data_IF_129064640347
#
_entry.id   IF_129064640347
#
_cell.length_a   1.000
_cell.length_b   1.000
_cell.length_c   1.000
_cell.angle_alpha   90.00
_cell.angle_beta   90.00
_cell.angle_gamma   90.00
#
_symmetry.space_group_name_H-M   'P 1'
#
loop_
_entity.id
_entity.type
_entity.pdbx_description
1 polymer ?
#
# COMPACT_ATOMS: atom_id res chain seq x y z
N UNK A 1 -15.33 49.74 12.49
CA UNK A 1 -16.60 50.39 11.53
C UNK A 1 -17.17 49.78 10.37
N UNK A 2 -17.95 48.86 10.47
CA UNK A 2 -19.23 48.38 10.05
C UNK A 2 -19.01 46.79 10.30
N UNK A 3 -19.80 46.10 11.10
CA UNK A 3 -20.46 44.87 11.34
C UNK A 3 -21.71 44.90 10.03
N UNK A 4 -21.37 43.39 9.35
CA UNK A 4 -23.02 42.77 9.15
C UNK A 4 -22.95 41.47 9.54
N UNK A 5 -23.83 41.03 9.83
CA UNK A 5 -24.37 39.46 10.47
C UNK A 5 -24.50 39.39 9.04
N UNK A 6 -24.60 37.64 9.17
CA UNK A 6 -25.43 36.94 8.52
C UNK A 6 -25.35 35.23 8.97
N UNK A 7 -26.30 34.99 9.39
CA UNK A 7 -26.77 33.97 10.44
C UNK A 7 -26.70 31.99 9.47
N UNK A 8 -26.16 31.20 10.20
CA UNK A 8 -25.79 29.61 8.93
C UNK A 8 -27.04 29.00 8.39
N UNK A 9 -27.39 29.39 7.49
CA UNK A 9 -28.10 28.71 6.76
C UNK A 9 -28.09 26.87 6.90
N UNK A 10 -28.87 26.11 7.26
CA UNK A 10 -28.88 24.29 7.33
C UNK A 10 -29.57 24.20 5.81
N UNK A 11 -28.51 24.06 4.99
CA UNK A 11 -29.01 22.90 3.55
C UNK A 11 -29.09 21.31 3.93
N UNK A 12 -29.98 20.72 4.27
CA UNK A 12 -30.12 19.45 4.42
C UNK A 12 -29.62 19.34 2.46
N UNK A 13 -28.35 18.52 2.53
CA UNK A 13 -27.99 17.92 1.21
C UNK A 13 -28.43 16.44 1.18
N UNK A 14 -29.64 16.72 0.41
CA UNK A 14 -30.57 15.37 -0.11
C UNK A 14 -29.36 14.89 -1.09
N UNK A 15 -29.36 13.41 -0.75
CA UNK A 15 -28.10 12.90 -1.81
C UNK A 15 -28.80 13.01 -3.10
N UNK A 16 -27.71 12.95 -4.07
CA UNK A 16 -28.15 12.80 -5.63
C UNK A 16 -28.37 11.03 -5.66
N UNK A 17 -29.62 10.49 -6.10
CA UNK A 17 -29.56 9.44 -7.11
C UNK A 17 -29.36 9.78 -8.37
N UNK A 18 -28.63 8.82 -8.91
CA UNK A 18 -28.38 8.69 -10.61
C UNK A 18 -29.42 8.39 -11.15
N UNK A 19 -30.53 9.32 -11.90
CA UNK A 19 -31.25 8.59 -13.03
C UNK A 19 -31.91 10.14 -13.32
N UNK A 20 -30.96 11.39 -14.09
CA UNK A 20 -31.52 12.45 -14.57
C UNK A 20 -31.07 12.15 -16.37
N UNK A 21 -31.72 11.39 -16.74
CA UNK A 21 -31.83 11.80 -18.71
C UNK A 21 -32.68 13.11 -18.67
N UNK A 22 -31.50 14.02 -19.39
CA UNK A 22 -31.66 15.36 -19.30
C UNK A 22 -31.80 15.39 -20.84
N UNK A 23 -33.35 15.29 -21.45
CA UNK A 23 -33.43 16.19 -22.74
C UNK A 23 -33.10 18.00 -23.13
N UNK A 24 -32.81 18.11 -23.56
CA UNK A 24 -32.35 19.62 -23.51
C UNK A 24 -33.82 20.79 -23.99
N UNK A 25 -34.36 21.47 -22.89
CA UNK A 25 -34.99 22.43 -23.26
C UNK A 25 -35.90 22.70 -21.84
N UNK A 26 -36.42 21.70 -21.01
CA UNK A 26 -37.18 21.74 -19.86
C UNK A 26 -36.66 20.94 -18.78
N UNK A 27 -36.08 21.29 -17.61
CA UNK A 27 -35.76 20.34 -16.64
C UNK A 27 -37.44 20.39 -15.92
N UNK A 28 -38.13 19.47 -16.30
CA UNK A 28 -39.40 18.73 -15.42
C UNK A 28 -39.05 17.42 -14.87
N UNK A 29 -39.06 17.50 -13.80
CA UNK A 29 -38.49 16.16 -12.98
C UNK A 29 -39.40 15.16 -13.18
N UNK A 30 -39.49 13.69 -13.78
CA UNK A 30 -40.52 12.91 -13.99
C UNK A 30 -41.66 12.41 -13.21
N UNK A 31 -41.18 13.18 -11.65
CA UNK A 31 -42.14 12.71 -10.66
C UNK A 31 -43.12 14.21 -11.01
N UNK A 32 -42.65 15.33 -11.46
CA UNK A 32 -43.46 16.61 -11.65
C UNK A 32 -44.05 16.49 -13.01
N UNK A 33 -43.60 15.49 -13.78
CA UNK A 33 -45.09 15.21 -15.13
C UNK A 33 -45.87 14.14 -14.29
N UNK A 34 -46.13 13.10 -12.96
CA UNK A 34 -46.77 12.59 -12.84
C UNK A 34 -47.85 13.85 -11.87
N UNK A 35 -47.28 14.39 -11.29
CA UNK A 35 -48.13 15.14 -10.51
C UNK A 35 -48.75 15.88 -10.95
N UNK A 36 -48.11 16.77 -12.29
CA UNK A 36 -49.08 17.68 -13.31
C UNK A 36 -50.18 16.73 -13.73
N UNK A 37 -49.86 15.78 -14.04
CA UNK A 37 -51.00 14.17 -14.95
C UNK A 37 -52.22 14.37 -13.60
N UNK A 38 -52.12 13.90 -12.86
CA UNK A 38 -52.99 13.91 -11.46
C UNK A 38 -53.55 15.17 -11.46
N UNK A 39 -52.86 16.10 -11.05
CA UNK A 39 -53.30 17.33 -11.13
C UNK A 39 -54.57 17.42 -12.09
N UNK A 40 -54.34 17.47 -12.78
CA UNK A 40 -55.26 17.96 -13.93
C UNK A 40 -55.94 16.65 -14.31
N UNK A 41 -56.07 14.89 -13.83
CA UNK A 41 -57.22 14.39 -13.46
C UNK A 41 -57.80 14.48 -12.85
N UNK A 42 -57.91 15.32 -11.30
CA UNK A 42 -58.58 15.74 -10.64
C UNK A 42 -59.54 16.94 -10.62
N UNK A 43 -59.04 17.49 -11.39
CA UNK A 43 -59.47 18.94 -12.12
C UNK A 43 -60.99 18.51 -13.12
N UNK A 44 -61.01 17.05 -13.46
CA UNK A 44 -62.04 16.51 -14.44
C UNK A 44 -62.54 16.96 -15.65
N UNK A 45 -61.37 18.21 -15.88
CA UNK A 45 -61.91 19.24 -17.39
C UNK A 45 -61.69 18.12 -18.55
N UNK A 46 -61.16 16.75 -18.41
CA UNK A 46 -60.87 16.07 -19.66
C UNK A 46 -61.07 14.73 -19.40
N UNK A 47 -61.42 13.97 -20.86
CA UNK A 47 -61.65 11.95 -20.76
C UNK A 47 -59.75 12.29 -20.18
N UNK A 48 -59.69 11.28 -19.69
CA UNK A 48 -58.06 10.16 -19.11
C UNK A 48 -57.77 9.74 -20.78
N UNK A 49 -58.61 9.74 -21.71
CA UNK A 49 -57.97 9.44 -22.86
C UNK A 49 -57.53 10.34 -23.69
N UNK A 50 -57.86 11.70 -23.62
CA UNK A 50 -57.27 12.92 -24.21
C UNK A 50 -56.20 13.50 -23.39
N UNK A 51 -56.28 13.39 -21.54
CA UNK A 51 -55.08 13.73 -20.72
C UNK A 51 -53.61 13.17 -21.15
N UNK A 52 -54.12 11.25 -21.56
CA UNK A 52 -53.01 10.63 -21.84
C UNK A 52 -52.41 11.26 -23.46
N UNK A 53 -53.33 11.37 -24.32
CA UNK A 53 -52.44 12.15 -25.27
C UNK A 53 -51.64 13.92 -24.88
N UNK A 54 -52.46 14.25 -24.58
CA UNK A 54 -51.86 15.68 -23.88
C UNK A 54 -50.58 15.18 -23.48
N UNK A 55 -50.30 13.93 -22.52
CA UNK A 55 -48.86 14.30 -21.85
C UNK A 55 -47.92 13.12 -22.41
N UNK A 56 -48.69 12.77 -23.60
CA UNK A 56 -47.78 11.80 -24.47
C UNK A 56 -47.07 10.11 -23.93
N UNK A 57 -48.16 10.04 -23.21
CA UNK A 57 -48.52 8.38 -22.52
C UNK A 57 -49.40 7.23 -22.67
N UNK A 58 -49.49 6.30 -22.54
CA UNK A 58 -50.64 5.54 -22.84
C UNK A 58 -51.39 5.74 -22.16
N UNK A 59 -52.61 5.10 -22.34
CA UNK A 59 -53.80 4.77 -21.45
C UNK A 59 -53.29 3.95 -19.86
N UNK A 60 -52.91 3.30 -20.27
CA UNK A 60 -52.29 1.88 -19.39
C UNK A 60 -51.49 2.33 -18.40
N UNK A 61 -50.61 3.43 -18.66
CA UNK A 61 -49.72 4.46 -17.93
C UNK A 61 -50.37 5.49 -17.32
N UNK A 62 -51.32 5.74 -18.02
CA UNK A 62 -51.92 6.67 -16.57
C UNK A 62 -52.94 6.08 -16.02
N UNK A 63 -53.63 5.24 -15.99
CA UNK A 63 -54.42 4.58 -15.25
C UNK A 63 -53.46 3.88 -14.27
N UNK A 64 -52.05 3.47 -14.53
CA UNK A 64 -51.37 2.77 -13.31
C UNK A 64 -50.68 3.85 -12.40
N UNK A 65 -50.51 5.28 -12.93
CA UNK A 65 -50.15 6.78 -12.03
C UNK A 65 -51.31 6.90 -11.20
N UNK A 66 -52.72 6.84 -11.68
CA UNK A 66 -53.59 7.05 -11.25
C UNK A 66 -53.98 5.84 -9.80
N UNK A 67 -54.14 4.83 -10.26
CA UNK A 67 -54.38 3.82 -9.27
C UNK A 67 -53.10 3.65 -8.17
N UNK A 68 -51.64 4.08 -8.84
CA UNK A 68 -50.46 4.03 -7.70
C UNK A 68 -50.82 5.16 -6.60
N UNK A 69 -51.68 6.64 -7.11
CA UNK A 69 -51.95 7.74 -6.03
C UNK A 69 -52.65 7.10 -5.71
N UNK A 70 -54.05 6.42 -5.87
CA UNK A 70 -55.07 6.00 -5.04
C UNK A 70 -54.61 5.61 -3.46
N UNK A 71 -53.44 3.81 -3.70
CA UNK A 71 -53.26 3.15 -2.87
C UNK A 71 -51.59 3.37 -2.31
N UNK A 72 -51.05 4.51 -2.71
CA UNK A 72 -49.92 5.13 -1.89
C UNK A 72 -49.91 6.66 -1.62
N UNK A 73 -50.62 7.72 -2.35
CA UNK A 73 -50.36 8.93 -2.54
C UNK A 73 -49.46 9.33 -3.73
N UNK A 74 -49.11 10.40 -3.39
CA UNK A 74 -47.84 11.25 -3.75
C UNK A 74 -46.72 10.27 -4.23
N UNK A 75 -46.17 9.57 -3.19
CA UNK A 75 -45.53 8.55 -2.94
C UNK A 75 -45.29 7.74 -3.89
N UNK A 76 -46.52 6.81 -4.37
CA UNK A 76 -47.12 5.94 -5.31
C UNK A 76 -46.22 6.39 -6.50
N UNK A 77 -46.08 7.62 -6.74
CA UNK A 77 -45.67 8.47 -7.86
C UNK A 77 -43.95 8.34 -8.43
N UNK A 78 -43.32 7.76 -7.31
CA UNK A 78 -41.82 7.67 -6.96
C UNK A 78 -41.50 6.70 -7.92
N UNK A 79 -40.23 6.00 -9.08
CA UNK A 79 -39.56 4.87 -9.46
C UNK A 79 -39.77 4.11 -8.46
N UNK A 80 -40.16 2.84 -8.47
CA UNK A 80 -39.96 1.85 -8.00
C UNK A 80 -38.89 0.94 -8.44
N UNK A 81 -37.82 0.65 -7.17
CA UNK A 81 -37.17 0.11 -8.18
C UNK A 81 -37.33 -1.25 -8.66
N UNK A 82 -36.45 -1.04 -10.33
CA UNK A 82 -36.78 -2.56 -11.23
C UNK A 82 -35.48 -3.57 -10.68
N UNK A 83 -34.86 -3.51 -9.13
CA UNK A 83 -33.87 -4.77 -8.70
C UNK A 83 -34.98 -5.72 -8.64
N UNK A 84 -34.78 -7.13 -9.16
CA UNK A 84 -35.32 -8.47 -8.44
C UNK A 84 -35.26 -8.40 -7.40
N UNK A 85 -36.60 -8.79 -6.65
CA UNK A 85 -36.45 -9.36 -5.31
C UNK A 85 -35.91 -10.21 -4.65
N UNK A 86 -35.42 -11.18 -6.17
CA UNK A 86 -34.58 -12.45 -5.41
C UNK A 86 -33.48 -12.79 -6.69
N UNK A 87 -32.19 -12.83 -6.32
CA UNK A 87 -30.96 -13.19 -7.65
C UNK A 87 -30.71 -14.73 -6.96
N UNK A 88 -30.59 -15.65 -7.88
CA UNK A 88 -29.91 -16.67 -7.81
C UNK A 88 -28.73 -17.18 -7.25
N UNK A 89 -27.68 -16.23 -8.17
CA UNK A 89 -26.30 -15.72 -8.10
C UNK A 89 -25.81 -14.89 -7.04
N UNK A 90 -26.79 -14.49 -5.86
CA UNK A 90 -26.56 -13.82 -4.63
C UNK A 90 -25.30 -14.67 -3.99
N UNK A 91 -24.47 -13.84 -3.61
CA UNK A 91 -22.95 -14.53 -2.46
C UNK A 91 -24.19 -14.86 -1.33
N UNK A 92 -23.58 -16.22 -0.93
CA UNK A 92 -24.33 -16.34 0.42
C UNK A 92 -23.68 -15.59 1.55
N UNK A 93 -24.44 -15.94 2.54
CA UNK A 93 -24.12 -14.39 4.00
C UNK A 93 -22.75 -15.45 4.60
N UNK A 94 -23.17 -16.68 4.26
CA UNK A 94 -21.26 -17.39 5.23
C UNK A 94 -20.22 -16.65 4.26
N UNK A 95 -19.98 -16.22 2.79
CA UNK A 95 -18.94 -15.64 1.97
C UNK A 95 -18.81 -14.67 2.86
N UNK A 96 -19.70 -13.47 2.75
CA UNK A 96 -19.85 -12.52 3.24
C UNK A 96 -19.14 -12.17 4.53
N UNK A 97 -19.55 -12.98 5.86
CA UNK A 97 -19.00 -12.77 6.74
C UNK A 97 -17.72 -13.22 6.81
N UNK A 98 -16.80 -14.06 5.82
CA UNK A 98 -15.81 -14.80 6.17
C UNK A 98 -15.03 -13.10 5.07
N UNK A 99 -15.50 -13.05 4.05
CA UNK A 99 -14.80 -11.48 3.78
C UNK A 99 -14.83 -10.76 5.01
N UNK A 100 -16.26 -9.99 5.71
CA UNK A 100 -15.96 -9.26 6.75
C UNK A 100 -14.70 -9.74 7.52
N UNK A 101 -14.40 -10.72 8.04
CA UNK A 101 -13.88 -11.30 9.00
C UNK A 101 -12.23 -10.80 8.85
N UNK A 102 -11.82 -11.27 7.81
CA UNK A 102 -10.62 -10.97 7.06
C UNK A 102 -10.29 -9.70 6.74
N UNK A 103 -11.41 -9.05 6.57
CA UNK A 103 -11.48 -7.51 6.32
C UNK A 103 -10.93 -6.88 7.97
N UNK A 104 -11.84 -7.01 8.51
CA UNK A 104 -11.53 -6.52 10.00
C UNK A 104 -10.09 -6.77 10.57
N UNK A 105 -9.39 -7.93 10.14
CA UNK A 105 -8.32 -8.39 10.59
C UNK A 105 -7.13 -7.51 9.34
N UNK A 106 -7.52 -7.34 8.40
CA UNK A 106 -6.32 -6.55 7.28
C UNK A 106 -7.14 -5.28 6.54
N UNK A 107 -7.38 -4.19 7.61
CA UNK A 107 -7.87 -2.80 7.28
C UNK A 107 -7.66 -2.16 5.80
N UNK A 108 -5.90 -2.18 5.67
CA UNK A 108 -5.09 -2.05 4.37
C UNK A 108 -5.60 -2.74 3.16
N UNK A 109 -5.77 -4.05 3.53
CA UNK A 109 -6.39 -4.78 2.10
C UNK A 109 -7.02 -4.00 1.00
N UNK A 110 -7.10 -5.05 -0.13
CA UNK A 110 -8.45 -4.20 -1.28
C UNK A 110 -8.76 -5.64 -1.66
N UNK A 111 -9.70 -5.89 -2.09
CA UNK A 111 -10.60 -6.96 -2.69
C UNK A 111 -9.60 -8.06 -3.34
N UNK A 112 -8.89 -8.31 -4.27
CA UNK A 112 -8.32 -8.85 -4.93
C UNK A 112 -6.80 -9.48 -3.69
N UNK A 113 -6.51 -8.79 -2.48
CA UNK A 113 -5.71 -9.24 -1.59
C UNK A 113 -6.47 -10.40 -0.18
N UNK A 114 -7.69 -9.77 0.01
CA UNK A 114 -9.03 -10.62 0.48
C UNK A 114 -8.95 -11.92 0.16
N UNK A 115 -9.55 -11.88 -1.46
CA UNK A 115 -9.61 -13.26 -2.47
C UNK A 115 -8.73 -13.90 -2.30
N UNK A 116 -7.16 -13.89 -2.88
CA UNK A 116 -6.35 -14.44 -2.91
C UNK A 116 -5.67 -14.70 -1.90
N UNK A 117 -6.27 -14.11 -0.56
CA UNK A 117 -5.70 -15.01 1.04
C UNK A 117 -7.15 -16.16 1.21
N UNK A 118 -8.00 -15.81 1.13
CA UNK A 118 -9.24 -16.51 1.09
C UNK A 118 -9.02 -17.99 0.68
N UNK A 119 -8.65 -17.91 -0.79
CA UNK A 119 -8.57 -18.88 -1.53
C UNK A 119 -6.74 -19.97 -1.11
N UNK A 120 -6.52 -19.35 -0.31
CA UNK A 120 -4.83 -19.95 0.01
C UNK A 120 -5.55 -20.45 1.57
N UNK A 121 -6.22 -19.99 2.06
CA UNK A 121 -6.95 -20.66 3.45
C UNK A 121 -7.97 -21.86 3.21
N UNK A 122 -8.73 -21.39 1.81
CA UNK A 122 -9.61 -22.87 1.83
C UNK A 122 -10.09 -22.97 0.03
N UNK A 123 -9.34 -23.68 -0.60
CA UNK A 123 -8.63 -23.85 -1.89
C UNK A 123 -10.38 -24.42 -2.36
N UNK A 124 -11.19 -25.33 -1.38
CA UNK A 124 -11.85 -25.63 -1.67
C UNK A 124 -13.34 -25.05 -2.52
N UNK A 125 -13.30 -23.88 -1.44
CA UNK A 125 -14.67 -22.85 -1.36
C UNK A 125 -14.26 -22.33 -3.13
N UNK A 126 -15.41 -22.11 -3.75
CA UNK A 126 -15.67 -21.36 -4.54
C UNK A 126 -15.79 -19.89 -4.96
N UNK A 127 -14.94 -19.37 -4.52
CA UNK A 127 -14.33 -17.92 -4.08
C UNK A 127 -15.19 -16.71 -5.64
N UNK A 128 -16.02 -15.88 -5.21
CA UNK A 128 -16.85 -15.26 -5.56
C UNK A 128 -15.44 -14.47 -6.60
N UNK A 129 -15.67 -13.39 -7.78
CA UNK A 129 -14.64 -12.53 -8.50
C UNK A 129 -14.11 -11.93 -7.81
N UNK A 130 -13.00 -11.01 -7.55
CA UNK A 130 -12.77 -10.03 -7.00
C UNK A 130 -13.58 -8.58 -6.72
N UNK A 131 -13.58 -8.33 -7.86
CA UNK A 131 -14.99 -7.31 -8.59
C UNK A 131 -16.56 -7.79 -7.15
N UNK A 132 -16.80 -8.74 -7.15
CA UNK A 132 -17.62 -9.11 -6.20
C UNK A 132 -17.30 -8.73 -5.09
N UNK A 133 -16.06 -9.04 -4.45
CA UNK A 133 -15.76 -8.92 -3.27
C UNK A 133 -15.46 -6.99 -3.01
N UNK A 134 -15.28 -6.71 -4.04
CA UNK A 134 -15.23 -4.99 -4.07
C UNK A 134 -16.86 -4.28 -3.73
N UNK A 135 -17.67 -4.82 -4.71
CA UNK A 135 -18.95 -4.80 -4.25
C UNK A 135 -19.74 -5.00 -3.14
N UNK A 136 -19.47 -6.75 -1.90
CA UNK A 136 -19.80 -6.24 -0.91
C UNK A 136 -19.32 -5.07 0.18
N UNK A 137 -18.06 -5.44 0.11
CA UNK A 137 -16.99 -4.31 0.75
C UNK A 137 -17.45 -2.89 1.20
N UNK A 138 -17.97 -2.55 -0.50
CA UNK A 138 -18.80 -1.32 -1.10
C UNK A 138 -20.39 -1.13 -0.40
N UNK A 139 -20.74 -1.96 -0.33
CA UNK A 139 -22.09 -1.94 0.21
C UNK A 139 -22.19 -1.99 1.76
N UNK A 140 -21.34 -2.29 2.26
CA UNK A 140 -21.45 -2.43 3.28
C UNK A 140 -20.42 -1.19 4.22
N UNK A 141 -19.75 -0.25 3.54
CA UNK A 141 -18.87 1.35 3.60
C UNK A 141 -18.06 1.08 4.14
N UNK A 142 -17.19 -0.43 4.35
CA UNK A 142 -15.93 -0.36 4.12
C UNK A 142 -14.89 -0.44 3.00
N UNK A 143 -15.00 0.76 2.46
CA UNK A 143 -14.20 1.11 1.05
C UNK A 143 -14.57 2.87 1.36
N UNK A 144 -13.23 3.15 1.24
CA UNK A 144 -12.62 4.62 0.72
C UNK A 144 -12.79 4.63 -0.03
N UNK A 145 -13.23 6.13 -0.85
CA UNK A 145 -12.49 6.25 -2.38
C UNK A 145 -11.33 6.74 -2.74
N UNK A 146 -10.69 6.35 -3.59
CA UNK A 146 -9.85 6.31 -3.63
C UNK A 146 -9.32 8.10 -4.72
N UNK A 147 -8.27 8.51 -4.09
CA UNK A 147 -8.34 9.71 -5.13
C UNK A 147 -7.66 9.47 -6.23
N UNK A 148 -7.77 9.85 -7.63
CA UNK A 148 -7.34 9.73 -8.72
C UNK A 148 -5.85 10.18 -8.24
N UNK A 149 -4.85 9.16 -8.52
CA UNK A 149 -3.01 9.61 -8.60
C UNK A 149 -2.57 9.79 -10.05
N UNK A 150 -2.11 10.68 -10.40
CA UNK A 150 -1.31 10.99 -11.58
C UNK A 150 -0.44 9.21 -11.36
N UNK A 151 -0.33 8.85 -12.50
CA UNK A 151 0.09 7.56 -12.95
C UNK A 151 1.49 7.85 -13.32
N UNK A 152 2.82 8.27 -12.73
CA UNK A 152 4.24 8.17 -13.39
C UNK A 152 4.28 6.62 -13.54
N UNK A 153 5.22 6.90 -14.89
CA UNK A 153 5.38 5.85 -15.97
C UNK A 153 6.66 5.03 -14.59
N UNK A 154 6.02 3.41 -15.03
CA UNK A 154 6.88 2.63 -14.12
C UNK A 154 8.42 2.88 -14.98
N UNK A 155 9.46 2.74 -13.80
CA UNK A 155 10.81 2.28 -14.53
C UNK A 155 11.15 1.09 -14.96
N UNK A 156 11.47 0.54 -15.96
CA UNK A 156 11.07 -0.20 -17.18
C UNK A 156 12.80 -0.99 -16.99
N UNK A 157 13.65 -0.41 -17.25
CA UNK A 157 15.09 -1.10 -16.83
C UNK A 157 14.92 -1.45 -15.21
N UNK A 158 15.32 -2.59 -14.79
CA UNK A 158 15.83 -3.22 -13.24
C UNK A 158 17.21 -2.42 -13.67
N UNK A 159 17.99 -2.14 -12.39
CA UNK A 159 19.44 -1.13 -12.23
C UNK A 159 20.13 -2.54 -12.29
N UNK A 160 19.83 -3.72 -11.77
CA UNK A 160 20.33 -5.52 -11.97
C UNK A 160 19.53 -6.40 -11.55
N UNK A 161 19.66 -7.71 -12.46
CA UNK A 161 18.91 -8.67 -12.84
C UNK A 161 18.86 -9.59 -11.41
N UNK A 162 17.98 -9.97 -10.54
CA UNK A 162 17.63 -10.43 -10.07
C UNK A 162 16.50 -11.86 -9.69
N UNK A 163 17.05 -13.09 -10.27
CA UNK A 163 16.64 -14.32 -10.48
C UNK A 163 16.03 -15.28 -9.45
N UNK A 164 16.95 -15.09 -8.38
CA UNK A 164 17.07 -15.98 -7.18
C UNK A 164 16.65 -15.80 -5.36
N UNK A 165 16.42 -15.55 -4.50
CA UNK A 165 16.77 -15.35 -3.37
C UNK A 165 18.36 -15.03 -3.11
N UNK A 166 18.09 -13.89 -1.91
CA UNK A 166 19.70 -13.51 -1.94
C UNK A 166 20.77 -12.54 -2.63
N UNK A 167 20.65 -13.25 -4.12
CA UNK A 167 20.89 -12.40 -4.97
C UNK A 167 21.07 -10.84 -5.02
N UNK A 168 19.97 -10.40 -3.77
CA UNK A 168 20.10 -8.81 -3.73
C UNK A 168 19.39 -8.68 -2.09
N UNK A 169 20.16 -8.31 -1.14
CA UNK A 169 19.34 -7.27 -0.40
C UNK A 169 18.98 -5.84 -0.40
N UNK A 170 17.47 -5.57 -0.45
CA UNK A 170 17.53 -3.53 -0.34
C UNK A 170 17.34 -3.42 1.11
N UNK A 171 18.00 -2.40 1.78
CA UNK A 171 18.31 -1.94 3.00
C UNK A 171 18.23 -0.61 2.61
N UNK A 172 17.10 0.06 4.04
CA UNK A 172 16.90 1.17 3.91
C UNK A 172 16.23 2.00 4.89
N UNK A 173 16.08 3.09 5.46
CA UNK A 173 15.55 3.66 6.61
C UNK A 173 13.92 4.28 5.67
N UNK A 174 13.09 4.01 6.95
CA UNK A 174 11.69 4.72 6.26
C UNK A 174 11.57 5.90 6.73
N UNK A 175 12.76 6.63 7.55
CA UNK A 175 12.25 8.07 8.12
C UNK A 175 11.67 8.24 8.98
N UNK A 176 11.76 8.85 10.25
CA UNK A 176 12.03 8.63 11.50
C UNK A 176 10.16 8.73 12.08
N UNK A 177 9.90 8.90 13.22
CA UNK A 177 8.54 9.08 13.70
C UNK A 177 8.74 9.28 15.24
N UNK A 178 7.82 9.59 15.90
CA UNK A 178 8.41 9.66 17.80
C UNK A 178 7.26 8.58 18.25
N UNK A 179 7.50 7.95 19.04
CA UNK A 179 6.53 6.89 19.84
C UNK A 179 6.04 7.73 20.53
N UNK A 180 4.65 7.02 21.43
CA UNK A 180 3.93 7.85 22.07
C UNK A 180 4.53 8.57 23.83
N UNK A 181 5.19 7.75 24.04
CA UNK A 181 6.87 8.60 24.99
C UNK A 181 7.42 9.41 24.38
N UNK A 182 7.67 9.91 23.11
CA UNK A 182 8.65 10.70 22.79
C UNK A 182 9.72 10.50 22.03
N UNK A 183 10.23 9.20 22.32
CA UNK A 183 11.10 8.80 21.85
C UNK A 183 11.25 8.69 20.25
N UNK A 184 12.26 8.81 19.62
CA UNK A 184 12.67 8.75 18.19
C UNK A 184 12.63 7.73 17.99
N UNK A 185 12.17 7.12 16.76
CA UNK A 185 12.07 5.61 16.18
C UNK A 185 12.62 5.93 14.41
N UNK A 186 13.24 5.16 14.18
CA UNK A 186 14.14 5.36 13.08
C UNK A 186 13.94 3.63 12.24
N UNK A 187 13.34 3.68 11.69
CA UNK A 187 12.53 2.19 11.37
C UNK A 187 13.79 1.39 10.22
N UNK A 188 14.72 0.68 10.34
CA UNK A 188 15.78 -0.05 9.72
C UNK A 188 14.75 -1.04 9.15
N UNK A 189 15.36 -1.39 7.42
CA UNK A 189 14.38 -2.64 6.64
C UNK A 189 15.14 -3.27 6.03
N UNK A 190 15.53 -4.83 5.94
CA UNK A 190 16.40 -5.71 5.16
C UNK A 190 15.15 -6.27 4.40
N UNK A 191 15.01 -6.56 2.82
CA UNK A 191 14.36 -7.24 2.34
C UNK A 191 15.64 -7.79 0.78
N UNK A 192 14.63 -8.92 1.01
CA UNK A 192 14.92 -9.82 -0.80
C UNK A 192 14.39 -9.35 -1.47
N UNK A 193 15.03 -8.83 -2.65
CA UNK A 193 14.86 -8.74 -3.87
C UNK A 193 13.77 -9.18 -4.93
N UNK A 194 14.19 -10.60 -4.91
CA UNK A 194 13.68 -11.33 -5.47
C UNK A 194 12.26 -11.72 -4.93
N UNK A 195 12.50 -12.33 -3.76
CA UNK A 195 10.67 -13.01 -3.03
C UNK A 195 10.17 -11.49 -2.57
N UNK A 196 10.72 -10.75 -1.97
CA UNK A 196 9.94 -9.58 -1.49
C UNK A 196 10.33 -9.75 0.15
N UNK A 197 10.97 -11.10 0.74
CA UNK A 197 10.55 -11.04 2.24
C UNK A 197 11.24 -9.87 3.05
N UNK A 198 10.65 -9.52 3.96
CA UNK A 198 11.01 -8.35 4.59
C UNK A 198 12.18 -9.17 6.05
N UNK A 199 13.07 -9.72 5.29
CA UNK A 199 14.34 -10.44 6.67
C UNK A 199 14.32 -9.76 8.00
N UNK A 200 14.16 -8.24 8.00
CA UNK A 200 14.02 -7.55 9.17
C UNK A 200 13.25 -5.95 8.88
N UNK A 201 12.58 -6.11 10.27
CA UNK A 201 12.38 -4.59 9.78
C UNK A 201 12.31 -4.25 12.02
N UNK A 202 13.56 -3.55 12.31
CA UNK A 202 14.09 -3.30 13.20
C UNK A 202 14.01 -1.63 13.76
N UNK A 203 13.37 -1.23 15.29
CA UNK A 203 13.74 -0.05 15.56
C UNK A 203 14.62 0.32 16.06
N UNK A 204 15.49 1.22 15.22
CA UNK A 204 17.07 1.86 15.80
C UNK A 204 16.77 3.15 16.48
N UNK A 205 17.22 3.79 17.62
CA UNK A 205 17.30 4.88 17.88
C UNK A 205 17.78 6.36 16.93
N UNK A 206 19.08 5.65 16.56
CA UNK A 206 19.54 6.53 15.65
C UNK A 206 20.42 6.02 14.31
N UNK A 207 20.79 6.32 13.23
CA UNK A 207 21.10 5.88 12.03
C UNK A 207 22.72 5.91 12.28
N UNK A 208 23.26 5.26 13.05
CA UNK A 208 24.14 5.12 13.24
C UNK A 208 24.91 3.56 12.56
N UNK A 209 26.21 3.59 12.56
CA UNK A 209 27.00 2.34 12.18
C UNK A 209 27.26 1.09 13.23
N UNK A 210 26.98 1.26 14.41
CA UNK A 210 27.17 0.21 15.14
C UNK A 210 26.11 -0.75 15.20
N UNK A 211 24.57 -0.01 15.54
CA UNK A 211 23.42 0.10 15.27
C UNK A 211 22.88 -0.74 14.11
N UNK A 212 23.06 -0.35 13.71
CA UNK A 212 23.21 -1.01 11.38
C UNK A 212 23.60 -2.01 11.37
N UNK A 213 24.85 -2.09 11.72
CA UNK A 213 25.87 -3.23 11.66
C UNK A 213 25.27 -4.23 12.77
N UNK A 214 24.99 -4.37 13.70
CA UNK A 214 24.27 -5.29 14.29
C UNK A 214 23.57 -5.71 13.99
N UNK A 215 22.04 -4.99 13.48
CA UNK A 215 21.17 -5.76 12.75
C UNK A 215 21.40 -6.36 11.33
N UNK A 216 22.88 -5.80 10.48
CA UNK A 216 22.80 -6.63 9.67
C UNK A 216 23.65 -7.95 9.93
N UNK A 217 24.20 -8.27 11.12
CA UNK A 217 24.79 -9.21 11.16
C UNK A 217 24.28 -10.38 11.86
N UNK A 218 23.26 -9.33 12.53
CA UNK A 218 21.97 -10.62 12.76
C UNK A 218 21.22 -11.04 12.14
N UNK A 219 21.07 -10.43 10.67
CA UNK A 219 20.08 -10.87 9.85
C UNK A 219 21.39 -12.04 8.88
N UNK A 220 22.39 -11.57 8.88
CA UNK A 220 22.99 -12.48 8.42
C UNK A 220 23.48 -14.17 8.72
N UNK A 221 23.58 -13.78 10.58
CA UNK A 221 23.17 -14.95 10.76
C UNK A 221 22.50 -15.68 10.57
N UNK A 222 21.13 -15.19 10.63
CA UNK A 222 19.80 -15.95 10.58
C UNK A 222 19.03 -16.59 9.41
N UNK A 223 19.88 -15.71 8.56
CA UNK A 223 19.36 -15.77 6.74
C UNK A 223 20.14 -16.48 5.88
N UNK A 224 21.87 -16.48 6.70
CA UNK A 224 22.95 -16.32 5.19
C UNK A 224 23.17 -15.23 4.83
N UNK A 225 24.28 -15.15 3.89
CA UNK A 225 24.79 -13.68 3.09
C UNK A 225 24.16 -13.43 2.16
N UNK A 226 23.74 -12.57 1.47
CA UNK A 226 23.27 -11.79 0.23
C UNK A 226 24.73 -12.37 -0.44
N UNK A 227 24.56 -12.20 -2.28
CA UNK A 227 25.57 -11.83 -2.93
C UNK A 227 25.87 -10.25 -2.88
N UNK A 228 24.48 -9.22 -3.06
CA UNK A 228 24.43 -8.62 -3.14
C UNK A 228 23.97 -7.40 -2.08
N UNK A 229 24.27 -6.39 -2.05
CA UNK A 229 23.29 -5.48 -0.91
C UNK A 229 23.59 -4.01 -1.28
N UNK A 230 21.99 -3.30 -1.34
CA UNK A 230 21.28 -2.25 -2.37
C UNK A 230 21.41 -1.07 -1.02
N UNK A 231 21.57 -0.20 -1.32
CA UNK A 231 21.41 1.04 -0.45
C UNK A 231 21.25 2.33 -1.48
N UNK A 232 20.83 3.31 -0.32
CA UNK A 232 20.64 4.72 -0.90
C UNK A 232 21.92 5.14 -0.40
N UNK A 233 22.32 6.47 -0.95
CA UNK A 233 23.81 6.80 -0.55
C UNK A 233 23.81 8.10 0.70
N UNK A 234 22.85 7.84 1.16
CA UNK A 234 22.77 8.41 2.54
C UNK A 234 23.56 7.91 3.92
N UNK A 235 24.16 8.28 4.80
CA UNK A 235 24.92 7.60 6.05
C UNK A 235 24.11 6.47 6.72
N UNK A 236 24.36 5.62 7.63
CA UNK A 236 25.64 5.22 6.87
C UNK A 236 26.24 4.51 6.00
N UNK A 237 25.60 4.53 5.12
CA UNK A 237 25.73 3.25 3.71
C UNK A 237 26.87 3.94 3.26
N UNK A 238 26.95 5.59 2.74
CA UNK A 238 27.82 5.96 2.39
C UNK A 238 28.40 6.82 3.05
N UNK A 239 29.75 7.31 2.79
CA UNK A 239 30.44 8.12 2.91
C UNK A 239 31.36 9.34 2.03
N UNK A 240 31.57 10.49 2.47
CA UNK A 240 32.10 11.96 1.33
C UNK A 240 33.57 11.30 1.46
N UNK A 241 34.55 10.09 1.46
CA UNK A 241 35.62 10.34 1.64
C UNK A 241 36.04 9.08 0.05
N UNK A 242 37.03 8.75 -0.10
CA UNK A 242 37.38 8.53 -1.47
C UNK A 242 36.53 7.05 -1.67
N UNK A 243 35.69 7.18 -3.16
CA UNK A 243 35.09 6.41 -3.70
C UNK A 243 33.60 6.51 -3.18
N UNK A 244 33.43 6.79 -2.14
CA UNK A 244 32.21 7.08 -1.10
C UNK A 244 31.84 5.79 -0.38
N UNK A 245 33.26 5.34 -0.37
CA UNK A 245 33.30 4.20 1.12
C UNK A 245 32.71 4.79 2.28
N UNK A 246 31.79 3.92 3.24
CA UNK A 246 31.76 3.58 4.35
C UNK A 246 32.31 2.88 5.42
N UNK A 247 32.48 2.50 6.53
CA UNK A 247 32.74 1.29 7.56
C UNK A 247 32.08 0.47 7.22
N UNK A 248 30.26 0.61 7.33
CA UNK A 248 29.58 -0.87 6.45
C UNK A 248 29.74 -1.49 5.13
N UNK A 249 29.84 -0.33 4.06
CA UNK A 249 30.19 -0.72 2.58
C UNK A 249 31.48 -1.67 2.48
N UNK A 250 32.43 -0.88 3.47
CA UNK A 250 33.97 -1.86 3.46
C UNK A 250 34.08 -2.97 3.95
N UNK A 251 32.78 -3.45 5.33
CA UNK A 251 32.90 -4.41 5.69
C UNK A 251 32.14 -5.47 4.82
N UNK A 252 31.43 -5.22 4.17
CA UNK A 252 30.40 -6.03 3.12
C UNK A 252 31.64 -6.22 2.27
N UNK A 253 32.25 -5.40 2.00
CA UNK A 253 33.66 -5.80 0.85
C UNK A 253 34.39 -6.85 1.40
N UNK A 254 34.65 -6.71 2.42
CA UNK A 254 35.69 -7.73 3.59
C UNK A 254 35.18 -9.23 3.62
N UNK A 255 33.40 -9.50 3.17
CA UNK A 255 32.66 -10.47 3.61
C UNK A 255 32.48 -11.14 1.62
N UNK A 256 33.06 -10.23 1.23
CA UNK A 256 32.83 -10.78 -0.58
C UNK A 256 31.46 -10.03 -1.13
N UNK A 257 30.66 -9.08 -0.66
CA UNK A 257 29.41 -8.79 -0.87
C UNK A 257 29.93 -7.41 -1.57
N UNK A 258 28.91 -7.61 -2.85
CA UNK A 258 28.82 -6.40 -3.56
C UNK A 258 28.39 -5.54 -3.13
N UNK A 259 28.55 -4.09 -2.95
CA UNK A 259 27.39 -3.24 -2.45
C UNK A 259 27.20 -1.96 -3.48
N UNK A 260 25.59 -2.06 -4.05
CA UNK A 260 25.05 -1.28 -5.36
C UNK A 260 24.78 -0.28 -4.42
N UNK A 261 24.93 1.09 -5.03
CA UNK A 261 24.01 2.39 -4.44
C UNK A 261 23.16 2.58 -5.90
N UNK A 262 22.14 3.32 -5.43
CA UNK A 262 21.26 3.97 -5.97
C UNK A 262 21.76 4.90 -6.60
N UNK A 263 21.56 5.54 -8.02
CA UNK A 263 21.76 6.37 -8.60
C UNK A 263 21.42 7.87 -8.18
N UNK A 264 22.30 8.91 -8.07
CA UNK A 264 21.78 10.34 -7.26
C UNK A 264 20.60 10.43 -7.98
N UNK A 265 19.27 10.97 -8.09
CA UNK A 265 18.09 11.28 -8.54
C UNK A 265 17.07 10.36 -8.69
N UNK A 266 17.60 9.26 -9.39
CA UNK A 266 16.24 7.92 -9.41
C UNK A 266 16.12 7.35 -8.38
N UNK A 267 14.92 7.27 -7.52
CA UNK A 267 14.19 6.81 -6.07
C UNK A 267 13.67 5.96 -6.56
N UNK A 268 13.14 5.96 -8.05
CA UNK A 268 12.26 4.74 -8.46
C UNK A 268 13.01 3.45 -8.31
N UNK A 269 14.19 3.76 -8.40
CA UNK A 269 15.08 1.67 -8.16
C UNK A 269 15.06 1.36 -6.70
N UNK A 270 14.63 1.95 -5.55
CA UNK A 270 14.10 1.30 -4.54
C UNK A 270 12.59 1.42 -4.15
N UNK A 271 11.93 1.59 -5.44
CA UNK A 271 10.16 2.05 -5.39
C UNK A 271 9.23 0.46 -4.91
N UNK A 272 10.14 -0.67 -5.20
CA UNK A 272 9.81 -1.78 -4.76
C UNK A 272 9.70 -1.41 -2.73
N UNK A 273 10.58 -1.24 -2.58
CA UNK A 273 10.77 -0.96 -0.88
C UNK A 273 9.99 0.64 -0.59
N UNK A 274 9.68 1.42 -1.37
CA UNK A 274 9.01 2.38 -0.76
C UNK A 274 8.00 1.99 -0.66
N UNK A 275 7.22 0.89 -1.93
CA UNK A 275 5.67 0.71 -1.26
C UNK A 275 5.47 -0.20 0.07
N UNK A 276 6.41 -1.07 0.43
CA UNK A 276 7.09 -2.03 1.33
C UNK A 276 6.76 -0.64 2.68
N UNK A 277 7.55 0.54 2.72
CA UNK A 277 7.43 1.42 3.62
C UNK A 277 6.28 1.95 3.78
N UNK A 278 5.42 2.38 3.09
CA UNK A 278 4.61 2.87 2.90
C UNK A 278 3.29 1.89 3.75
N UNK A 279 3.24 0.70 3.19
CA UNK A 279 2.02 -0.47 4.30
C UNK A 279 2.74 -0.87 5.71
N UNK A 280 3.71 -0.55 5.89
CA UNK A 280 4.37 -0.54 7.34
C UNK A 280 4.13 0.61 8.10
N UNK A 281 4.16 1.99 7.45
CA UNK A 281 3.88 3.25 8.17
C UNK A 281 2.22 2.93 8.26
N UNK A 282 1.77 2.47 7.68
CA UNK A 282 -0.22 2.61 7.40
C UNK A 282 -0.41 1.40 8.23
N UNK A 283 0.31 0.64 8.92
CA UNK A 283 -0.27 -1.01 9.63
C UNK A 283 0.47 -0.52 11.11
N UNK A 284 1.37 -0.16 11.27
CA UNK A 284 2.03 -0.08 12.43
C UNK A 284 2.39 1.13 13.00
N UNK A 285 2.43 2.63 12.29
CA UNK A 285 2.72 3.76 12.96
C UNK A 285 1.05 4.64 13.22
N UNK A 286 0.20 4.29 13.05
CA UNK A 286 -0.94 4.34 12.99
C UNK A 286 -2.20 4.40 13.83
N UNK A 287 -2.26 4.42 15.43
CA UNK A 287 -0.98 4.83 16.08
C UNK A 287 0.08 4.45 16.33
N UNK A 288 0.93 4.68 16.71
CA UNK A 288 2.76 4.68 16.81
C UNK A 288 2.47 3.54 18.50
N UNK A 289 3.29 2.80 18.67
CA UNK A 289 3.41 2.22 20.10
C UNK A 289 3.90 3.45 21.25
N UNK A 290 3.65 3.01 22.62
CA UNK A 290 3.73 3.67 23.41
C UNK A 290 5.43 3.84 23.61
N UNK A 291 6.56 3.09 23.76
CA UNK A 291 7.24 2.57 23.77
C UNK A 291 8.21 2.19 22.56
N UNK A 292 9.54 2.17 22.20
CA UNK A 292 10.25 1.31 20.85
C UNK A 292 10.22 0.21 21.13
N UNK A 293 10.10 -0.77 22.77
CA UNK A 293 9.86 -2.43 22.26
C UNK A 293 8.40 -2.59 21.85
N UNK A 294 7.60 -1.59 22.57
CA UNK A 294 5.93 -2.11 21.77
C UNK A 294 6.44 -1.52 20.51
N UNK A 295 6.83 -1.09 19.70
CA UNK A 295 6.97 -0.52 18.76
C UNK A 295 7.49 -1.69 17.69
N UNK A 296 8.63 -2.51 17.99
CA UNK A 296 9.75 -3.31 17.88
C UNK A 296 7.86 -5.00 18.19
N UNK A 297 7.83 -4.50 18.84
CA UNK A 297 6.33 -6.16 18.82
C UNK A 297 5.33 -5.88 17.67
N UNK A 298 4.92 -4.16 17.17
CA UNK A 298 4.63 -4.30 16.08
C UNK A 298 5.21 -4.50 14.89
N UNK A 299 6.07 -4.08 14.96
CA UNK A 299 7.17 -4.42 13.28
C UNK A 299 7.48 -6.29 13.51
N UNK A 300 8.00 -6.87 14.37
CA UNK A 300 7.31 -8.45 14.47
C UNK A 300 6.16 -9.16 14.09
N UNK A 301 5.05 -8.48 14.21
CA UNK A 301 3.83 -9.32 13.73
C UNK A 301 3.65 -8.20 12.40
N UNK A 302 3.85 -7.19 11.93
CA UNK A 302 4.10 -6.98 10.77
C UNK A 302 4.58 -7.47 9.73
N UNK A 303 6.18 -7.90 10.56
CA UNK A 303 6.79 -8.83 9.87
C UNK A 303 6.44 -10.14 9.01
N UNK A 304 5.26 -10.98 10.37
CA UNK A 304 5.01 -12.28 10.11
C UNK A 304 4.05 -12.33 9.17
N UNK A 305 3.26 -11.10 9.12
CA UNK A 305 1.79 -10.40 8.18
C UNK A 305 2.47 -10.34 6.75
N UNK A 306 3.47 -9.87 6.65
CA UNK A 306 4.08 -9.31 5.35
C UNK A 306 4.50 -10.51 4.56
N UNK A 307 5.08 -11.61 5.51
CA UNK A 307 6.01 -12.72 4.65
C UNK A 307 4.69 -13.86 4.72
N UNK A 308 3.91 -13.59 5.26
CA UNK A 308 3.45 -15.19 5.46
C UNK A 308 1.50 -14.85 5.05
N UNK A 309 1.37 -14.21 5.41
CA UNK A 309 -0.38 -13.96 5.03
C UNK A 309 -0.14 -12.65 3.96
N UNK A 310 0.18 -11.84 3.94
CA UNK A 310 0.55 -10.93 2.58
C UNK A 310 0.04 -11.60 1.55
N UNK A 311 -0.82 -11.66 0.84
CA UNK A 311 -0.48 -11.53 -0.81
C UNK A 311 -0.10 -10.73 -1.63
N UNK A 312 0.42 -11.21 -2.59
CA UNK A 312 1.61 -9.83 -3.34
C UNK A 312 1.47 -9.78 -4.98
N UNK A 313 0.71 -9.22 -5.02
CA UNK A 313 0.09 -9.01 -6.81
C UNK A 313 2.01 -9.29 -7.53
N UNK A 314 3.01 -8.87 -7.62
CA UNK A 314 3.84 -9.02 -8.53
C UNK A 314 4.99 -10.27 -8.22
N UNK A 315 4.21 -11.43 -7.02
CA UNK A 315 4.03 -12.66 -7.20
C UNK A 315 3.33 -13.40 -7.54
N UNK A 316 2.27 -13.42 -8.34
CA UNK A 316 1.25 -14.32 -8.39
C UNK A 316 0.71 -14.55 -7.26
N UNK A 317 0.08 -13.67 -6.52
CA UNK A 317 -0.53 -13.46 -5.33
C UNK A 317 0.19 -14.17 -4.30
N UNK A 318 1.01 -15.09 -4.63
CA UNK A 318 2.09 -15.39 -3.34
C UNK A 318 2.36 -15.14 -2.47
N UNK A 319 2.53 -15.48 -0.85
CA UNK A 319 3.29 -14.60 0.11
C UNK A 319 4.83 -15.15 -0.21
N UNK A 320 5.81 -13.75 0.48
CA UNK A 320 6.65 -13.87 0.02
C UNK A 320 7.64 -15.42 1.04
N UNK A 321 7.11 -15.85 2.15
CA UNK A 321 7.73 -16.66 2.65
C UNK A 321 7.24 -18.09 1.98
N UNK A 322 6.41 -18.00 0.88
CA UNK A 322 6.57 -19.11 -0.04
C UNK A 322 7.36 -19.41 -0.89
N UNK A 323 8.11 -18.02 -1.23
CA UNK A 323 9.81 -18.04 -2.47
C UNK A 323 10.85 -18.14 -1.44
N UNK A 324 10.97 -17.29 -0.94
CA UNK A 324 12.06 -17.08 -0.29
C UNK A 324 12.78 -18.51 0.44
N UNK A 325 13.66 -18.51 0.15
CA UNK A 325 14.60 -19.43 1.02
C UNK A 325 15.81 -18.91 1.47
N UNK A 326 16.40 -19.67 2.77
CA UNK A 326 17.67 -18.72 3.51
C UNK A 326 18.76 -19.29 2.61
N UNK A 327 19.82 -18.08 2.80
CA UNK A 327 21.23 -18.46 1.81
C UNK A 327 22.09 -19.74 2.42
N UNK A 328 22.84 -20.09 1.61
CA UNK A 328 23.39 -21.44 1.94
C UNK A 328 24.98 -20.56 1.84
N UNK A 329 25.43 -19.51 1.77
CA UNK A 329 26.42 -18.84 2.28
C UNK A 329 26.62 -18.36 3.72
N UNK A 330 27.33 -18.60 4.76
CA UNK A 330 26.69 -18.50 5.91
C UNK A 330 27.98 -17.36 6.48
N UNK A 331 27.96 -16.44 7.49
CA UNK A 331 28.48 -15.09 8.00
C UNK A 331 29.90 -16.15 8.80
N UNK A 332 31.23 -15.73 8.47
CA UNK A 332 31.92 -16.91 8.84
C UNK A 332 32.22 -15.94 10.14
N UNK A 333 32.90 -17.11 11.17
CA UNK A 333 33.00 -16.66 12.60
C UNK A 333 34.36 -15.60 13.00
N UNK A 334 35.31 -15.36 11.98
CA UNK A 334 36.39 -14.48 11.88
C UNK A 334 36.34 -14.45 10.44
N UNK A 335 36.76 -13.07 9.41
CA UNK A 335 37.26 -12.55 8.61
C UNK A 335 38.50 -13.09 8.41
N UNK A 336 38.50 -13.57 6.92
CA UNK A 336 39.90 -14.13 6.43
C UNK A 336 40.85 -12.53 5.92
N UNK A 337 42.00 -12.61 6.91
CA UNK A 337 42.94 -12.21 6.22
C UNK A 337 43.33 -11.74 4.97
N UNK A 338 43.37 -10.28 4.62
CA UNK A 338 43.79 -10.38 2.89
C UNK A 338 44.74 -10.79 2.74
N UNK A 339 45.13 -11.31 1.99
CA UNK A 339 46.64 -12.18 1.31
C UNK A 339 46.95 -11.43 0.65
N UNK A 340 47.97 -10.49 -0.11
CA UNK A 340 48.39 -9.50 -1.04
C UNK A 340 49.15 -10.30 -1.57
N UNK A 341 49.18 -10.38 -3.57
CA UNK A 341 49.82 -11.01 -4.26
C UNK A 341 51.22 -10.67 -4.09
N UNK A 342 52.09 -11.46 -4.20
CA UNK A 342 53.46 -10.88 -4.19
C UNK A 342 54.31 -10.05 -5.54
N UNK A 343 54.89 -8.75 -4.66
CA UNK A 343 55.26 -7.93 -5.55
C UNK A 343 54.61 -6.86 -4.88
N UNK A 344 53.58 -6.49 -4.51
CA UNK A 344 52.86 -5.62 -3.49
C UNK A 344 53.46 -4.95 -2.48
N UNK A 345 53.39 -3.34 -2.81
CA UNK A 345 53.47 -3.05 -1.74
C UNK A 345 52.86 -2.75 -0.45
N UNK A 346 52.52 -3.56 0.81
CA UNK A 346 51.55 -3.12 1.44
C UNK A 346 51.59 -2.48 2.59
N UNK A 347 50.65 -0.79 2.96
CA UNK A 347 51.33 -0.18 3.93
C UNK A 347 49.95 -0.17 4.58
N UNK A 348 50.19 -0.14 6.20
CA UNK A 348 48.73 0.61 6.63
C UNK A 348 48.35 2.16 6.87
N UNK A 349 47.28 1.93 7.27
CA UNK A 349 46.50 3.42 7.44
C UNK A 349 46.35 3.96 8.58
N UNK A 350 47.14 5.13 9.08
CA UNK A 350 47.41 5.30 10.70
C UNK A 350 45.65 5.96 11.03
N UNK A 351 46.14 6.04 11.85
CA UNK A 351 44.41 7.08 12.72
C UNK A 351 44.00 8.17 12.02
N UNK A 352 45.07 9.08 11.46
CA UNK A 352 44.27 9.98 10.62
C UNK A 352 44.21 9.87 9.02
N UNK A 353 44.20 8.50 8.81
CA UNK A 353 44.11 7.59 7.27
C UNK A 353 44.82 7.83 6.63
N UNK A 354 46.16 8.33 6.83
CA UNK A 354 47.25 8.45 6.18
C UNK A 354 48.31 7.06 6.00
N UNK A 355 48.53 7.14 4.75
CA UNK A 355 49.08 5.92 4.78
C UNK A 355 50.87 6.92 4.55
N UNK A 356 51.85 5.86 4.02
CA UNK A 356 53.15 6.55 4.45
C UNK A 356 54.03 6.08 2.94
N UNK A 357 54.12 6.92 2.22
CA UNK A 357 54.56 6.84 0.61
C UNK A 357 55.56 7.81 0.47
N UNK A 358 57.08 6.80 0.08
CA UNK A 358 58.42 7.62 -0.23
C UNK A 358 58.73 7.85 1.38
N UNK A 359 59.00 9.85 1.22
CA UNK A 359 59.39 10.67 2.21
C UNK A 359 58.09 11.46 3.18
N UNK A 360 56.81 10.76 2.40
CA UNK A 360 55.52 11.90 2.64
C UNK A 360 54.39 11.34 3.22
N UNK A 361 53.87 11.76 3.18
CA UNK A 361 51.96 10.98 4.13
C UNK A 361 51.20 11.57 2.96
N UNK A 362 50.41 10.18 2.49
CA UNK A 362 49.41 10.48 1.54
C UNK A 362 48.07 10.35 2.32
N UNK A 363 47.15 11.03 2.60
CA UNK A 363 45.25 10.78 2.74
C UNK A 363 45.02 9.63 1.85
N UNK A 364 44.52 9.02 2.61
CA UNK A 364 43.96 7.96 1.83
C UNK A 364 41.86 7.72 2.20
N UNK A 365 42.12 7.43 3.35
CA UNK A 365 40.67 7.37 4.07
C UNK A 365 40.59 7.00 5.79
N UNK A 366 39.90 7.74 6.15
CA UNK A 366 40.20 7.52 7.48
C UNK A 366 38.62 6.32 7.70
N UNK A 367 38.29 5.77 6.91
CA UNK A 367 37.33 4.36 6.65
C UNK A 367 37.99 3.26 6.53
N UNK A 368 39.36 3.06 6.16
CA UNK A 368 40.44 2.04 5.98
C UNK A 368 40.94 1.59 7.43
N UNK A 369 40.96 2.26 8.56
CA UNK A 369 41.43 1.81 9.60
C UNK A 369 41.18 0.41 10.06
#
# INVERSE_FOLDING_TARGET
MRYSDAGPSWFLSFGRTHDDAVCPGKRVCIVDQRLQFLSSYQKEEMSVSDLCREFGVSRQTGYRWINRNKEAGPEGLLNRSSKPNGCSHATTEVIENEIFALRSKHLSWGARKLKARLEMLDPEVNWPAASTFGNILRRAGLTSPKRKKRRTTPYSEPFSEVTAPNQLWCMDFKGYFSTGDGTRCDPFTITDAHSRYLIRCQTVSRMDFDQVRAVCEAAMREYGMPLRIRTDNGAPFAGVGLLGLSKLSLGWMKLGIVHERIQPGRPQQNGRHERMHRTLKEDTTKPPALTLRLQQKKFDGFQQMFNHERPHEGLNNKTPGSIYQPSSTMLPRALIGYVYPKGFVIRRVNNSGDISWHKGRVFVSQVLL
#
